data_IF_937056047164
#
_entry.id   IF_937056047164
#
_cell.length_a   1.000
_cell.length_b   1.000
_cell.length_c   1.000
_cell.angle_alpha   90.00
_cell.angle_beta   90.00
_cell.angle_gamma   90.00
#
_symmetry.space_group_name_H-M   'P 1'
#
loop_
_entity.id
_entity.type
_entity.pdbx_description
1 polymer ?
#
# COMPACT_ATOMS: atom_id res chain seq x y z
N UNK A 1 46.85 -4.74 -42.97
CA UNK A 1 45.71 -5.36 -42.91
C UNK A 1 44.49 -4.50 -41.88
N UNK A 2 43.37 -4.38 -42.17
CA UNK A 2 42.48 -3.64 -41.06
C UNK A 2 41.89 -3.94 -39.69
N UNK A 3 42.59 -3.26 -38.84
CA UNK A 3 42.44 -3.80 -37.18
C UNK A 3 40.67 -3.80 -36.79
N UNK A 4 40.40 -5.25 -36.77
CA UNK A 4 39.09 -5.26 -36.77
C UNK A 4 38.69 -5.10 -35.04
N UNK A 5 38.57 -4.24 -34.68
CA UNK A 5 37.86 -3.72 -33.24
C UNK A 5 36.42 -4.03 -33.07
N UNK A 6 36.60 -5.50 -32.32
CA UNK A 6 35.62 -6.05 -31.76
C UNK A 6 34.23 -5.05 -31.13
N UNK A 7 33.48 -5.63 -31.94
CA UNK A 7 32.06 -4.37 -31.81
C UNK A 7 31.57 -4.90 -30.30
N UNK A 8 31.97 -3.94 -28.85
CA UNK A 8 31.41 -4.64 -28.13
C UNK A 8 29.71 -4.95 -28.18
N UNK A 9 29.80 -6.44 -27.36
CA UNK A 9 28.60 -6.79 -27.51
C UNK A 9 27.47 -6.15 -26.29
N UNK A 10 26.74 -5.14 -26.36
CA UNK A 10 26.16 -4.54 -25.01
C UNK A 10 25.04 -5.03 -24.59
N UNK A 11 25.29 -5.34 -23.99
CA UNK A 11 23.92 -6.54 -23.27
C UNK A 11 22.66 -5.36 -22.65
N UNK A 12 21.83 -6.24 -23.08
CA UNK A 12 20.44 -5.32 -22.73
C UNK A 12 20.61 -5.24 -21.33
N UNK A 13 19.70 -3.83 -20.89
CA UNK A 13 20.13 -3.33 -19.91
C UNK A 13 19.19 -3.85 -18.82
N UNK A 14 17.86 -5.28 -19.43
CA UNK A 14 17.04 -5.59 -18.12
C UNK A 14 18.40 -7.28 -17.67
N UNK A 15 19.04 -7.64 -18.90
CA UNK A 15 19.89 -8.45 -18.26
C UNK A 15 21.06 -7.99 -17.38
N UNK A 16 21.23 -6.97 -16.89
CA UNK A 16 22.21 -6.33 -16.30
C UNK A 16 22.04 -7.16 -14.61
N UNK A 17 23.07 -7.34 -13.68
CA UNK A 17 23.40 -7.93 -12.77
C UNK A 17 22.12 -6.97 -11.49
N UNK A 18 22.17 -5.64 -11.82
CA UNK A 18 21.10 -5.05 -10.82
C UNK A 18 20.18 -5.01 -11.07
N UNK A 19 19.63 -5.25 -12.20
CA UNK A 19 18.15 -5.91 -12.24
C UNK A 19 17.58 -6.63 -11.89
N UNK A 20 18.26 -7.59 -12.48
CA UNK A 20 18.42 -9.31 -11.76
C UNK A 20 18.38 -9.30 -9.89
N UNK A 21 18.67 -8.76 -9.84
CA UNK A 21 19.03 -8.56 -8.06
C UNK A 21 18.03 -8.01 -7.56
N UNK A 22 17.26 -6.90 -8.57
CA UNK A 22 16.19 -6.45 -7.96
C UNK A 22 14.62 -7.49 -8.48
N UNK A 23 14.98 -8.07 -9.29
CA UNK A 23 13.64 -9.18 -9.55
C UNK A 23 13.57 -10.29 -8.28
N UNK A 24 14.66 -10.99 -8.02
CA UNK A 24 15.12 -11.76 -6.96
C UNK A 24 14.69 -10.91 -5.28
N UNK A 25 15.41 -9.84 -5.19
CA UNK A 25 14.45 -8.96 -3.94
C UNK A 25 12.58 -8.68 -3.57
N UNK A 26 12.13 -8.55 -5.40
CA UNK A 26 10.86 -8.30 -5.18
C UNK A 26 10.37 -10.12 -5.07
N UNK A 27 10.54 -10.83 -5.76
CA UNK A 27 9.98 -12.38 -5.46
C UNK A 27 10.54 -12.47 -4.23
N UNK A 28 11.75 -12.59 -3.55
CA UNK A 28 11.43 -12.78 -2.00
C UNK A 28 10.61 -12.09 -0.92
N UNK A 29 10.58 -10.58 -1.62
CA UNK A 29 9.44 -10.22 -0.70
C UNK A 29 8.19 -10.52 -0.97
N UNK A 30 7.70 -10.68 -2.20
CA UNK A 30 6.59 -11.73 -2.34
C UNK A 30 6.12 -12.80 -1.44
N UNK A 31 7.36 -13.69 -1.28
CA UNK A 31 7.02 -15.06 -0.96
C UNK A 31 7.37 -15.08 0.58
N UNK A 32 8.00 -14.01 1.27
CA UNK A 32 7.72 -13.33 2.61
C UNK A 32 6.18 -12.90 2.76
N UNK A 33 5.70 -12.43 2.21
CA UNK A 33 4.21 -11.50 2.57
C UNK A 33 3.47 -12.78 2.79
N UNK A 34 3.61 -13.59 1.49
CA UNK A 34 2.41 -15.16 1.63
C UNK A 34 2.97 -15.96 2.96
N UNK A 35 4.00 -16.02 3.60
CA UNK A 35 4.57 -16.54 4.67
C UNK A 35 4.03 -16.10 5.20
N UNK A 36 3.97 -14.67 5.68
CA UNK A 36 3.71 -14.05 6.89
C UNK A 36 2.34 -13.73 7.37
N UNK A 37 1.10 -14.09 5.92
CA UNK A 37 -0.23 -13.95 6.02
C UNK A 37 -0.19 -15.40 6.72
N UNK A 38 -0.60 -15.30 7.73
CA UNK A 38 -1.26 -16.15 8.91
C UNK A 38 -3.03 -16.89 8.59
N UNK A 39 -2.93 -17.92 8.42
CA UNK A 39 -4.49 -18.50 8.48
C UNK A 39 -5.42 -17.84 8.90
N UNK A 40 -6.44 -16.78 9.14
CA UNK A 40 -7.36 -16.10 9.92
C UNK A 40 -8.09 -17.20 10.84
N UNK A 41 -8.50 -18.54 10.40
CA UNK A 41 -9.16 -19.58 10.33
C UNK A 41 -8.70 -20.49 11.52
N UNK A 42 -7.39 -20.48 11.80
CA UNK A 42 -6.81 -21.20 12.60
C UNK A 42 -7.42 -20.87 14.51
N UNK A 43 -7.98 -21.51 14.90
CA UNK A 43 -8.45 -21.31 16.24
C UNK A 43 -7.79 -21.43 17.60
N UNK A 44 -6.46 -22.12 17.43
CA UNK A 44 -5.93 -22.26 18.51
C UNK A 44 -4.36 -21.74 18.82
N UNK A 45 -4.87 -20.12 18.45
CA UNK A 45 -3.42 -19.19 18.56
C UNK A 45 -3.53 -18.80 19.92
N UNK A 46 -2.56 -18.65 20.89
CA UNK A 46 -2.56 -18.15 22.19
C UNK A 46 -2.82 -16.26 22.09
N UNK A 47 -1.98 -15.69 20.86
CA UNK A 47 -2.08 -14.43 20.50
C UNK A 47 -3.39 -13.40 19.53
N UNK A 48 -3.66 -12.40 19.73
CA UNK A 48 -4.40 -11.65 18.94
C UNK A 48 -3.08 -11.37 17.86
N UNK A 49 -3.89 -11.05 16.58
CA UNK A 49 -3.03 -10.82 15.65
C UNK A 49 -3.82 -10.05 14.84
N UNK A 50 -3.20 -9.26 13.75
CA UNK A 50 -3.72 -8.05 13.28
C UNK A 50 -3.92 -8.64 11.51
N UNK A 51 -4.83 -9.20 10.80
CA UNK A 51 -4.34 -10.07 9.96
C UNK A 51 -4.60 -9.51 8.79
N UNK A 52 -4.38 -7.69 8.56
CA UNK A 52 -3.99 -6.93 7.20
C UNK A 52 -2.12 -7.38 7.73
N UNK A 53 -1.63 -7.03 8.98
CA UNK A 53 -0.20 -6.88 8.89
C UNK A 53 0.35 -8.03 9.26
N UNK A 54 -0.27 -9.24 10.11
CA UNK A 54 0.25 -10.60 10.15
C UNK A 54 1.15 -9.72 11.77
N UNK A 55 0.92 -8.51 12.12
CA UNK A 55 1.49 -8.25 13.29
C UNK A 55 1.20 -9.21 14.73
N UNK A 56 1.48 -9.51 15.32
CA UNK A 56 1.23 -9.52 16.67
C UNK A 56 0.71 -8.38 17.56
N UNK A 57 -0.74 -8.47 18.47
CA UNK A 57 -0.97 -7.25 19.35
C UNK A 57 0.09 -7.05 20.30
N UNK A 58 0.62 -6.32 21.17
CA UNK A 58 0.51 -6.24 22.35
C UNK A 58 -0.12 -6.29 23.35
N UNK A 59 -0.08 -7.26 24.51
CA UNK A 59 -0.36 -8.05 25.64
C UNK A 59 -1.89 -6.85 26.22
N UNK A 60 -0.72 -5.27 26.61
CA UNK A 60 -1.62 -4.31 27.04
C UNK A 60 -3.02 -4.12 26.10
N UNK A 61 -2.77 -4.27 24.85
CA UNK A 61 -3.91 -3.88 24.22
C UNK A 61 -4.64 -5.07 23.60
N UNK A 62 -3.66 -6.41 23.94
CA UNK A 62 -5.12 -7.51 23.70
C UNK A 62 -5.91 -7.98 25.31
N UNK A 63 -5.50 -8.04 26.03
CA UNK A 63 -6.39 -6.96 27.17
C UNK A 63 -7.20 -6.55 27.09
N UNK A 64 -7.22 -5.03 26.77
CA UNK A 64 -8.24 -4.41 26.59
C UNK A 64 -9.37 -4.51 25.04
N UNK A 65 -8.81 -4.94 24.29
CA UNK A 65 -9.83 -6.12 23.39
C UNK A 65 -10.46 -6.78 23.86
N UNK A 66 -10.02 -7.80 24.92
CA UNK A 66 -10.85 -9.56 25.42
C UNK A 66 -11.98 -8.29 26.63
N UNK A 67 -11.28 -7.24 27.08
CA UNK A 67 -12.51 -7.39 28.35
C UNK A 67 -12.70 -6.04 27.69
N UNK A 68 -13.53 -5.61 26.75
CA UNK A 68 -14.29 -5.08 26.25
C UNK A 68 -15.56 -4.80 26.09
N UNK A 69 -16.54 -6.01 25.93
CA UNK A 69 -17.57 -6.48 26.78
C UNK A 69 -17.70 -6.10 28.19
N UNK A 70 -16.67 -7.12 29.02
CA UNK A 70 -16.83 -6.47 30.40
C UNK A 70 -16.82 -4.87 30.99
N UNK A 71 -16.14 -4.34 30.41
CA UNK A 71 -16.16 -2.72 30.13
C UNK A 71 -17.37 -1.82 29.99
N UNK A 72 -17.66 -2.31 28.60
CA UNK A 72 -18.77 -2.33 28.37
C UNK A 72 -20.43 -2.22 28.82
N UNK A 73 -20.74 -3.67 29.42
CA UNK A 73 -21.28 -4.05 30.94
C UNK A 73 -21.56 -3.15 32.06
N UNK A 74 -20.04 -2.85 32.26
CA UNK A 74 -19.72 -1.75 33.56
C UNK A 74 -20.70 -0.61 33.28
N UNK A 75 -20.25 0.07 32.41
CA UNK A 75 -20.59 1.26 32.07
C UNK A 75 -21.83 1.54 31.87
N UNK A 76 -22.43 0.13 31.27
CA UNK A 76 -23.56 0.45 30.87
C UNK A 76 -24.63 0.28 32.41
N UNK A 77 -24.22 -0.70 33.51
CA UNK A 77 -24.79 -0.30 35.16
C UNK A 77 -24.60 0.78 35.02
N UNK A 78 -23.49 1.10 35.62
CA UNK A 78 -23.17 2.69 36.39
C UNK A 78 -23.82 4.10 35.24
N UNK A 79 -24.55 3.88 34.26
CA UNK A 79 -25.05 4.19 33.41
C UNK A 79 -27.12 4.60 34.05
N UNK A 80 -27.49 2.96 34.34
CA UNK A 80 -28.84 2.70 34.65
C UNK A 80 -28.69 3.34 36.03
N UNK A 81 -27.74 3.20 36.92
CA UNK A 81 -27.54 3.20 38.85
C UNK A 81 -27.63 4.37 38.41
N UNK A 82 -26.83 5.71 38.08
CA UNK A 82 -26.23 6.96 38.50
C UNK A 82 -27.79 8.03 37.51
N UNK A 83 -27.91 7.18 36.60
CA UNK A 83 -29.11 8.42 35.53
C UNK A 83 -30.46 8.05 35.86
N UNK A 84 -31.05 6.84 35.61
CA UNK A 84 -32.27 6.24 36.35
C UNK A 84 -32.85 6.28 37.60
N UNK A 85 -32.14 5.49 37.99
CA UNK A 85 -31.93 5.23 39.90
C UNK A 85 -32.30 6.35 40.50
N UNK A 86 -30.56 7.09 40.29
CA UNK A 86 -30.53 7.78 42.15
C UNK A 86 -30.86 8.87 41.19
N UNK A 87 -30.79 9.05 39.98
CA UNK A 87 -30.93 10.64 39.34
C UNK A 87 -29.79 11.96 39.87
N UNK A 88 -28.86 11.05 40.43
CA UNK A 88 -27.23 12.17 40.61
C UNK A 88 -26.82 13.05 39.63
N UNK A 89 -27.20 12.10 38.40
CA UNK A 89 -26.56 12.99 37.34
C UNK A 89 -27.60 13.58 36.29
N UNK A 90 -27.83 14.45 35.69
CA UNK A 90 -28.85 14.81 35.17
C UNK A 90 -28.44 13.93 33.45
N UNK A 91 -29.81 13.01 32.99
CA UNK A 91 -29.84 12.30 31.79
C UNK A 91 -28.53 13.27 30.64
N UNK A 92 -29.59 14.21 30.27
CA UNK A 92 -28.65 14.83 28.85
C UNK A 92 -27.39 15.29 29.38
N UNK A 93 -26.33 14.91 30.42
CA UNK A 93 -25.16 15.11 30.70
C UNK A 93 -24.48 14.57 29.83
N UNK A 94 -23.41 14.41 28.73
CA UNK A 94 -22.41 13.59 27.93
C UNK A 94 -22.22 12.71 28.30
N UNK A 95 -22.08 11.36 28.21
CA UNK A 95 -21.51 10.69 28.32
C UNK A 95 -19.97 10.50 27.93
N UNK A 96 -18.69 10.39 29.14
CA UNK A 96 -17.71 9.77 29.55
C UNK A 96 -17.86 8.86 28.35
N UNK A 97 -16.59 9.01 27.38
CA UNK A 97 -15.96 7.79 26.46
C UNK A 97 -14.84 7.02 27.31
N UNK A 98 -15.08 5.90 27.53
CA UNK A 98 -14.29 5.08 27.60
C UNK A 98 -12.49 4.67 26.96
N UNK A 99 -11.23 5.04 27.07
CA UNK A 99 -10.18 5.29 26.34
C UNK A 99 -9.35 3.92 26.76
N UNK A 100 -10.18 2.87 25.48
CA UNK A 100 -9.83 1.47 25.04
C UNK A 100 -8.89 1.15 24.14
N UNK A 101 -7.39 1.06 24.86
CA UNK A 101 -6.68 0.66 23.58
C UNK A 101 -6.95 -0.29 22.06
N UNK A 102 -7.01 -0.14 20.96
CA UNK A 102 -7.45 -0.76 19.84
C UNK A 102 -6.37 -0.98 18.90
N UNK A 103 -6.26 -1.75 17.72
CA UNK A 103 -5.43 -2.09 16.94
C UNK A 103 -5.10 -1.00 16.08
N UNK A 104 -6.09 0.47 16.06
CA UNK A 104 -5.75 2.07 15.53
C UNK A 104 -4.31 2.17 16.55
N UNK A 105 -4.40 2.02 17.92
CA UNK A 105 -3.36 2.54 18.45
C UNK A 105 -2.02 1.86 18.48
N UNK A 106 -2.39 0.69 17.89
CA UNK A 106 -0.47 0.06 17.71
C UNK A 106 -0.44 0.71 16.44
N UNK A 107 -0.95 0.35 15.50
CA UNK A 107 -0.63 0.60 13.94
C UNK A 107 -0.66 1.75 13.59
N UNK A 108 -0.23 2.69 14.26
CA UNK A 108 -0.15 4.36 13.33
C UNK A 108 0.72 4.54 12.41
N UNK A 109 0.35 4.45 11.41
CA UNK A 109 1.34 4.69 10.21
C UNK A 109 1.55 6.31 10.46
N UNK A 110 2.36 6.80 10.74
CA UNK A 110 3.25 8.03 10.77
C UNK A 110 2.54 8.51 9.49
N UNK A 111 1.68 9.76 10.10
CA UNK A 111 0.80 10.61 8.59
C UNK A 111 2.14 10.96 7.11
N UNK A 112 3.06 11.56 8.29
CA UNK A 112 4.73 12.21 7.78
C UNK A 112 5.22 10.88 6.66
N UNK A 113 4.89 9.66 6.61
CA UNK A 113 5.55 8.94 6.08
C UNK A 113 4.91 8.18 4.87
N UNK A 114 3.21 8.05 4.47
CA UNK A 114 2.68 8.29 3.82
C UNK A 114 2.65 9.20 2.96
N UNK A 115 2.76 10.64 3.61
CA UNK A 115 2.73 12.34 2.54
C UNK A 115 3.92 11.79 2.09
N UNK A 116 4.90 11.54 2.23
CA UNK A 116 6.25 11.32 1.47
C UNK A 116 6.25 10.04 0.20
N UNK A 117 5.79 9.13 0.73
CA UNK A 117 5.68 8.06 -0.13
C UNK A 117 5.04 8.09 -1.70
N UNK A 118 3.63 8.78 -0.85
CA UNK A 118 3.10 9.29 -2.12
C UNK A 118 3.32 10.52 -2.97
N UNK A 119 4.14 11.39 -2.45
CA UNK A 119 4.88 12.51 -2.76
C UNK A 119 6.03 11.83 -4.32
N UNK A 120 6.87 10.51 -3.74
CA UNK A 120 7.55 10.39 -4.10
C UNK A 120 6.62 9.37 -5.20
N UNK A 121 5.89 8.42 -5.20
CA UNK A 121 5.29 8.06 -6.38
C UNK A 121 4.64 9.10 -7.37
N UNK A 122 3.74 10.00 -7.04
CA UNK A 122 3.39 10.96 -8.23
C UNK A 122 4.71 11.62 -8.76
N UNK A 123 5.93 11.82 -8.38
CA UNK A 123 6.83 12.33 -9.02
C UNK A 123 7.78 11.19 -9.93
N UNK A 124 7.24 10.06 -9.89
CA UNK A 124 8.19 8.60 -10.61
C UNK A 124 6.77 8.61 -11.10
N UNK A 125 5.83 8.79 -11.54
CA UNK A 125 4.40 8.65 -12.62
C UNK A 125 4.52 10.38 -13.51
N UNK A 126 4.85 11.12 -12.88
CA UNK A 126 5.45 12.37 -13.55
C UNK A 126 6.32 12.27 -14.73
N UNK A 127 7.58 11.52 -14.64
CA UNK A 127 8.67 11.25 -15.16
C UNK A 127 8.04 10.07 -16.18
N UNK A 128 7.22 9.36 -15.91
CA UNK A 128 6.87 7.86 -16.74
C UNK A 128 6.33 8.97 -18.28
N UNK A 129 5.45 9.84 -18.39
CA UNK A 129 4.91 10.51 -18.84
C UNK A 129 5.65 11.54 -19.69
N UNK A 130 6.89 12.03 -19.34
CA UNK A 130 7.52 13.08 -19.21
C UNK A 130 8.33 12.60 -20.71
N UNK A 131 8.69 11.41 -20.92
CA UNK A 131 9.67 10.59 -22.14
C UNK A 131 8.87 10.91 -23.21
N UNK A 132 9.23 11.73 -24.13
CA UNK A 132 8.90 11.70 -25.89
C UNK A 132 8.81 9.99 -26.22
N UNK A 133 7.78 9.47 -27.24
CA UNK A 133 8.36 8.36 -27.38
C UNK A 133 9.19 8.05 -28.39
N UNK A 134 10.35 7.65 -28.82
CA UNK A 134 11.05 7.40 -30.08
C UNK A 134 10.39 7.90 -31.19
N UNK A 135 10.40 8.72 -31.94
CA UNK A 135 9.56 8.17 -33.46
C UNK A 135 10.62 8.65 -34.39
N UNK A 136 10.47 8.07 -35.45
CA UNK A 136 11.47 7.64 -36.56
C UNK A 136 10.68 8.30 -37.77
N UNK A 137 10.95 9.41 -38.32
CA UNK A 137 10.37 10.28 -39.55
C UNK A 137 11.60 9.83 -40.78
N UNK A 138 10.53 9.00 -41.45
CA UNK A 138 11.19 8.37 -42.67
C UNK A 138 10.37 9.05 -44.05
N UNK A 139 11.05 9.71 -44.95
CA UNK A 139 10.77 10.32 -46.09
C UNK A 139 11.11 9.40 -47.31
N UNK A 140 10.34 9.42 -48.33
CA UNK A 140 10.29 8.61 -49.79
C UNK A 140 10.77 10.41 -50.39
N UNK A 141 11.48 9.92 -51.60
CA UNK A 141 11.87 10.75 -53.12
C UNK A 141 10.75 11.78 -53.32
N UNK A 142 9.65 11.70 -53.27
CA UNK A 142 8.69 12.47 -53.25
C UNK A 142 8.39 13.95 -52.28
N UNK A 143 8.73 13.55 -51.18
CA UNK A 143 8.50 14.50 -50.07
C UNK A 143 7.66 14.20 -48.88
N UNK A 144 7.16 12.99 -49.25
CA UNK A 144 6.22 12.99 -48.38
C UNK A 144 6.86 12.09 -47.20
N UNK A 145 6.31 12.40 -45.58
CA UNK A 145 7.16 11.76 -45.03
C UNK A 145 6.27 11.23 -43.71
N UNK A 146 6.52 10.44 -43.90
CA UNK A 146 5.60 9.01 -42.34
C UNK A 146 6.72 9.14 -40.96
N UNK A 147 5.94 9.28 -39.87
CA UNK A 147 6.09 8.98 -38.63
C UNK A 147 5.90 7.39 -38.37
N UNK A 148 7.03 7.04 -37.99
CA UNK A 148 6.45 4.86 -37.50
C UNK A 148 7.43 5.46 -36.05
N UNK A 149 6.33 5.26 -34.66
CA UNK A 149 6.49 4.51 -33.74
C UNK A 149 8.12 3.03 -33.62
N UNK A 150 9.01 3.36 -33.16
CA UNK A 150 9.75 2.16 -33.16
C UNK A 150 9.70 1.53 -31.55
N UNK A 151 9.54 0.12 -31.51
CA UNK A 151 9.49 -0.43 -30.45
C UNK A 151 7.33 -1.07 -29.83
N UNK A 152 7.19 -1.72 -29.20
CA UNK A 152 5.97 -1.86 -29.06
C UNK A 152 5.83 -1.59 -27.58
N UNK A 153 5.56 -0.41 -27.68
CA UNK A 153 4.99 0.47 -25.99
C UNK A 153 3.57 -0.79 -25.09
N UNK A 154 4.21 -1.17 -24.59
CA UNK A 154 3.75 -2.16 -23.02
C UNK A 154 2.47 -2.01 -23.15
N UNK A 155 1.60 -2.70 -23.57
CA UNK A 155 -0.43 -2.17 -23.57
C UNK A 155 -0.45 -1.74 -22.30
N UNK A 156 -0.44 -0.83 -21.45
CA UNK A 156 -1.12 0.17 -20.60
C UNK A 156 -2.89 0.68 -20.97
N UNK A 157 -3.69 -0.55 -20.80
CA UNK A 157 -5.02 0.18 -20.67
C UNK A 157 -5.43 1.54 -20.34
N UNK A 158 -5.70 1.86 -21.63
CA UNK A 158 -6.58 3.39 -22.14
C UNK A 158 -7.78 3.26 -21.46
N UNK A 159 -7.53 3.75 -20.08
CA UNK A 159 -9.25 3.88 -19.12
C UNK A 159 -9.54 5.89 -19.92
N UNK A 160 -10.68 5.06 -20.99
CA UNK A 160 -10.83 6.81 -21.57
C UNK A 160 -12.22 6.92 -20.18
N UNK A 161 -11.56 8.25 -19.82
CA UNK A 161 -12.68 9.30 -19.53
C UNK A 161 -13.58 9.51 -20.43
N UNK A 162 -14.97 9.25 -19.89
CA UNK A 162 -15.75 10.06 -20.37
C UNK A 162 -16.08 11.42 -20.20
N UNK A 163 -16.01 12.30 -21.02
CA UNK A 163 -16.15 13.95 -21.11
C UNK A 163 -17.28 13.91 -20.21
N UNK A 164 -17.61 14.79 -19.66
CA UNK A 164 -18.54 15.74 -18.54
C UNK A 164 -19.18 16.57 -19.67
N UNK A 165 -20.48 16.50 -19.50
CA UNK A 165 -21.98 16.43 -20.35
C UNK A 165 -21.94 18.28 -20.84
#
# INVERSE_FOLDING_TARGET
>A
MPNIKSKKCETHKESSLSERKLGEKAVKKTMDTFTAFLNPFDTEREHLVCISSGQKVPEDVADDLLKVEDVGKKSFKEFVDTRLKDKTTRFHKPLTKTKLKTFGSVFQIDPNKISKERCKNKSREKSIWATPCPVTRISNRHGESVEIPTEPCSVVTVFARRPAS
#
